data_IF_009016218599
#
_entry.id   IF_009016218599
#
_cell.length_a   1.000
_cell.length_b   1.000
_cell.length_c   1.000
_cell.angle_alpha   90.00
_cell.angle_beta   90.00
_cell.angle_gamma   90.00
#
_symmetry.space_group_name_H-M   'P 1'
#
loop_
_entity.id
_entity.type
_entity.pdbx_description
1 polymer ?
#
# COMPACT_ATOMS: atom_id res chain seq x y z
N UNK A 1 24.67 -3.75 -28.59
CA UNK A 1 23.57 -4.12 -28.27
C UNK A 1 23.48 -4.27 -26.62
N UNK A 2 23.15 -3.03 -26.53
CA UNK A 2 23.21 -3.47 -24.27
C UNK A 2 22.17 -4.80 -23.70
N UNK A 3 22.98 -5.53 -23.28
CA UNK A 3 22.45 -6.27 -22.42
C UNK A 3 21.06 -6.07 -21.58
N UNK A 4 20.45 -7.35 -21.67
CA UNK A 4 18.97 -7.25 -20.91
C UNK A 4 19.59 -7.42 -19.26
N UNK A 5 19.16 -6.84 -18.06
CA UNK A 5 19.64 -6.81 -16.68
C UNK A 5 18.72 -8.33 -16.40
N UNK A 6 19.92 -8.24 -15.34
CA UNK A 6 18.99 -9.69 -14.58
C UNK A 6 18.21 -9.20 -13.58
N UNK A 7 17.39 -10.58 -12.93
CA UNK A 7 16.40 -10.03 -11.92
C UNK A 7 17.13 -9.53 -10.69
N UNK A 8 18.17 -9.69 -10.47
CA UNK A 8 19.15 -9.47 -9.38
C UNK A 8 19.99 -7.80 -9.60
N UNK A 9 19.56 -7.29 -10.55
CA UNK A 9 20.39 -5.71 -11.33
C UNK A 9 19.10 -4.78 -10.71
N UNK A 10 17.55 -5.35 -10.70
CA UNK A 10 16.09 -4.22 -10.33
C UNK A 10 16.55 -4.23 -8.71
N UNK A 11 16.52 -2.91 -8.30
CA UNK A 11 16.43 -2.49 -6.89
C UNK A 11 15.52 -1.69 -6.52
N UNK A 12 14.70 -0.89 -7.84
CA UNK A 12 13.11 -0.33 -7.30
C UNK A 12 12.11 -1.41 -7.82
N UNK A 13 11.19 -1.31 -7.09
CA UNK A 13 9.54 -2.02 -7.56
C UNK A 13 8.67 -0.67 -7.74
N UNK A 14 7.88 -0.76 -8.36
CA UNK A 14 6.60 -0.16 -8.47
C UNK A 14 5.59 -0.42 -8.59
N UNK A 15 4.46 -1.07 -7.69
CA UNK A 15 3.07 -1.24 -7.58
C UNK A 15 1.92 -0.77 -7.78
N UNK A 16 1.23 -0.41 -9.00
CA UNK A 16 0.20 0.13 -9.52
C UNK A 16 -1.42 -0.70 -8.55
N UNK A 17 -2.07 -0.13 -8.43
CA UNK A 17 -3.67 -0.65 -8.13
C UNK A 17 -4.58 -1.38 -9.23
N UNK A 18 -4.02 -0.53 -10.60
CA UNK A 18 -4.83 -0.10 -11.96
C UNK A 18 -3.87 -0.13 -13.00
N UNK A 19 -4.39 -0.62 -13.83
CA UNK A 19 -3.63 -0.65 -15.39
C UNK A 19 -3.52 0.76 -16.18
N UNK A 20 -4.59 1.59 -15.87
CA UNK A 20 -4.01 2.83 -16.23
C UNK A 20 -3.12 3.48 -15.36
N UNK A 21 -2.89 3.12 -13.90
CA UNK A 21 -1.89 3.89 -13.45
C UNK A 21 0.05 3.73 -14.40
N UNK A 22 -0.34 2.13 -13.97
CA UNK A 22 0.99 1.41 -14.64
C UNK A 22 1.55 2.20 -15.92
N UNK A 23 0.51 2.85 -17.05
CA UNK A 23 0.69 2.52 -18.16
C UNK A 23 0.93 4.44 -17.93
N UNK A 24 0.28 5.15 -17.07
CA UNK A 24 0.80 6.49 -17.01
C UNK A 24 2.92 6.34 -16.30
N UNK A 25 2.84 5.11 -15.36
CA UNK A 25 4.15 4.58 -15.17
C UNK A 25 5.57 4.66 -16.25
N UNK A 26 5.01 3.82 -17.08
CA UNK A 26 4.98 3.01 -18.22
C UNK A 26 5.63 4.15 -19.68
N UNK A 27 4.89 5.31 -19.40
CA UNK A 27 5.45 6.59 -20.15
C UNK A 27 6.56 7.41 -19.36
N UNK A 28 7.04 7.17 -18.52
CA UNK A 28 7.69 7.69 -17.63
C UNK A 28 9.26 7.04 -17.69
N UNK A 29 9.61 5.88 -18.26
CA UNK A 29 10.34 5.00 -18.80
C UNK A 29 11.12 5.61 -19.33
N UNK A 30 12.56 5.71 -19.27
CA UNK A 30 13.56 6.37 -20.48
C UNK A 30 13.79 5.10 -21.40
N UNK A 31 13.68 3.42 -20.67
CA UNK A 31 14.15 2.33 -21.67
C UNK A 31 12.98 1.33 -21.16
N UNK A 32 12.25 0.84 -21.81
CA UNK A 32 11.98 -0.39 -21.75
C UNK A 32 12.67 -1.46 -21.31
N UNK A 33 13.15 -2.45 -20.98
CA UNK A 33 13.89 -3.99 -21.23
C UNK A 33 13.20 -4.86 -21.73
N UNK A 34 13.22 -4.90 -22.95
CA UNK A 34 12.96 -5.99 -23.86
C UNK A 34 12.25 -7.10 -22.58
N UNK A 35 11.22 -7.50 -22.54
CA UNK A 35 10.73 -8.16 -22.03
C UNK A 35 11.87 -9.79 -22.89
N UNK A 36 12.46 -9.87 -22.40
CA UNK A 36 12.81 -11.57 -23.50
C UNK A 36 11.79 -12.61 -23.03
N UNK A 37 11.02 -13.08 -23.68
CA UNK A 37 10.08 -13.77 -24.11
C UNK A 37 10.34 -14.66 -23.08
N UNK A 38 11.12 -15.00 -22.47
CA UNK A 38 12.24 -16.30 -21.85
C UNK A 38 13.32 -15.98 -20.68
N UNK A 39 12.85 -14.39 -20.23
CA UNK A 39 13.39 -14.03 -18.85
C UNK A 39 12.01 -15.03 -17.51
N UNK A 40 12.00 -15.87 -17.41
CA UNK A 40 12.42 -17.22 -16.22
C UNK A 40 11.33 -17.40 -15.67
N UNK A 41 10.50 -18.73 -15.59
CA UNK A 41 9.73 -19.32 -15.00
C UNK A 41 9.53 -18.06 -13.15
N UNK A 42 8.72 -17.14 -13.64
CA UNK A 42 8.09 -17.15 -12.05
C UNK A 42 8.45 -18.31 -11.55
N UNK A 43 9.06 -17.38 -9.85
CA UNK A 43 8.93 -18.34 -8.53
C UNK A 43 7.99 -19.12 -8.73
N UNK A 44 8.11 -20.50 -8.44
CA UNK A 44 6.98 -21.22 -8.28
C UNK A 44 5.49 -20.88 -7.64
N UNK A 45 4.48 -20.13 -8.60
CA UNK A 45 3.61 -19.68 -7.50
C UNK A 45 3.60 -18.36 -8.58
N UNK A 46 4.39 -17.72 -8.48
CA UNK A 46 4.48 -15.85 -9.23
C UNK A 46 3.34 -15.64 -10.37
N UNK A 47 2.21 -15.47 -10.01
CA UNK A 47 1.21 -15.08 -11.23
C UNK A 47 1.40 -13.46 -12.14
N UNK A 48 2.23 -12.68 -11.62
CA UNK A 48 1.82 -11.27 -11.77
C UNK A 48 2.75 -10.78 -12.85
N UNK A 49 2.21 -9.58 -13.39
CA UNK A 49 2.47 -9.53 -14.51
C UNK A 49 3.62 -8.29 -14.53
N UNK A 50 5.15 -8.07 -15.28
CA UNK A 50 5.95 -7.58 -15.27
C UNK A 50 6.51 -6.46 -15.79
N UNK A 51 6.49 -5.10 -15.88
CA UNK A 51 7.10 -4.55 -17.07
C UNK A 51 8.47 -4.23 -16.22
N UNK A 52 9.41 -4.37 -17.17
CA UNK A 52 10.92 -3.53 -16.27
C UNK A 52 11.48 -2.59 -17.42
N UNK A 53 12.58 -2.03 -16.77
CA UNK A 53 13.15 -0.55 -17.73
C UNK A 53 13.74 -0.51 -16.51
N UNK A 54 14.26 0.95 -17.13
CA UNK A 54 15.20 2.05 -16.69
C UNK A 54 14.74 3.46 -16.23
N UNK A 55 14.46 4.20 -15.63
CA UNK A 55 14.06 5.70 -15.22
C UNK A 55 15.62 6.20 -14.05
N UNK A 56 16.21 7.20 -15.16
CA UNK A 56 17.13 7.45 -14.90
C UNK A 56 18.41 6.24 -15.10
N UNK A 57 19.23 6.70 -13.95
CA UNK A 57 20.47 5.48 -13.61
C UNK A 57 19.34 4.00 -12.99
N UNK A 58 18.06 3.92 -12.54
CA UNK A 58 17.72 3.13 -11.71
C UNK A 58 16.94 1.89 -12.84
N UNK A 59 17.22 0.49 -12.74
CA UNK A 59 16.63 -0.22 -13.34
C UNK A 59 15.03 -0.73 -12.18
N UNK A 60 14.17 -0.84 -12.62
CA UNK A 60 12.95 -0.41 -12.47
C UNK A 60 12.03 -1.45 -12.67
N UNK A 61 11.62 -2.37 -11.41
CA UNK A 61 10.38 -3.46 -11.97
C UNK A 61 8.51 -2.72 -11.48
N UNK A 62 7.88 -2.73 -12.66
CA UNK A 62 6.53 -2.30 -12.13
C UNK A 62 6.11 -3.43 -12.67
N UNK A 63 4.66 -3.34 -11.66
CA UNK A 63 4.11 -4.25 -11.57
C UNK A 63 2.22 -3.30 -11.17
N UNK A 64 1.07 -3.88 -11.70
CA UNK A 64 -0.48 -3.84 -11.15
C UNK A 64 -0.71 -4.91 -11.21
N UNK A 65 -1.76 -4.60 -9.32
CA UNK A 65 -2.54 -5.72 -9.31
C UNK A 65 -3.87 -6.29 -10.03
N UNK A 66 -3.84 -7.52 -9.92
CA UNK A 66 -5.04 -8.14 -10.72
C UNK A 66 -6.25 -7.50 -9.84
N UNK A 67 -6.29 -7.11 -8.81
CA UNK A 67 -7.56 -6.52 -8.32
C UNK A 67 -6.82 -5.98 -6.58
N UNK A 68 -8.25 -4.75 -6.52
CA UNK A 68 -8.11 -3.39 -5.67
C UNK A 68 -7.73 -3.82 -4.07
N UNK A 69 -7.27 -3.31 -3.27
CA UNK A 69 -7.30 -3.33 -1.92
C UNK A 69 -6.26 -4.01 -1.12
N UNK A 70 -5.77 -4.43 0.05
CA UNK A 70 -4.75 -4.60 0.41
C UNK A 70 -4.07 -5.79 0.93
N UNK A 71 -4.70 -7.12 0.69
CA UNK A 71 -4.50 -8.10 0.44
C UNK A 71 -3.77 -8.66 -0.62
N UNK A 72 -4.54 -8.06 -1.82
CA UNK A 72 -3.52 -8.29 -3.78
C UNK A 72 -2.29 -7.44 -3.11
N UNK A 73 -2.19 -6.31 -2.74
CA UNK A 73 -1.14 -5.36 -2.25
C UNK A 73 -0.12 -6.19 -1.74
N UNK A 74 -0.83 -6.97 -0.62
CA UNK A 74 0.63 -7.80 0.04
C UNK A 74 1.01 -8.69 -1.03
N UNK A 75 -0.08 -9.10 -1.68
CA UNK A 75 0.11 -11.07 -2.24
C UNK A 75 1.47 -10.44 -3.48
N UNK A 76 1.45 -9.27 -3.79
CA UNK A 76 1.98 -8.70 -5.01
C UNK A 76 3.75 -8.22 -4.39
N UNK A 77 3.41 -7.33 -3.33
CA UNK A 77 4.61 -7.35 -2.86
C UNK A 77 5.78 -8.13 -2.43
N UNK A 78 4.91 -9.57 -1.66
CA UNK A 78 5.76 -10.53 -1.13
C UNK A 78 5.91 -11.23 -1.96
N UNK A 79 5.82 -11.55 -3.75
CA UNK A 79 5.72 -12.31 -4.56
C UNK A 79 6.92 -11.54 -5.18
N UNK A 80 6.87 -10.44 -5.28
CA UNK A 80 7.74 -9.14 -5.94
C UNK A 80 9.15 -9.37 -5.37
N UNK A 81 9.11 -9.76 -4.01
CA UNK A 81 10.41 -9.77 -3.15
C UNK A 81 11.30 -10.80 -3.35
N UNK A 82 10.31 -12.14 -3.89
CA UNK A 82 10.62 -13.34 -4.39
C UNK A 82 11.27 -13.50 -5.19
N UNK A 83 11.01 -12.79 -6.39
CA UNK A 83 11.33 -12.86 -7.88
C UNK A 83 12.57 -11.77 -7.98
N UNK A 84 12.29 -10.52 -7.13
CA UNK A 84 13.29 -9.88 -7.24
C UNK A 84 14.12 -9.65 -6.11
N UNK A 85 14.94 -10.41 -6.07
CA UNK A 85 15.80 -10.11 -4.49
C UNK A 85 16.53 -9.64 -4.05
N UNK A 86 16.85 -8.23 -5.12
CA UNK A 86 17.87 -7.22 -4.91
C UNK A 86 17.09 -5.60 -4.47
N UNK A 87 15.56 -5.73 -4.60
CA UNK A 87 14.84 -4.87 -4.70
C UNK A 87 14.88 -3.99 -2.89
N UNK A 88 15.48 -2.97 -3.15
CA UNK A 88 15.43 -2.10 -1.54
C UNK A 88 14.83 -0.92 -1.47
N UNK A 89 13.68 -1.02 -2.66
CA UNK A 89 12.75 0.32 -2.63
C UNK A 89 11.71 -0.56 -3.16
N UNK A 90 10.09 -0.53 -2.58
CA UNK A 90 9.05 -0.68 -2.88
C UNK A 90 8.12 0.60 -3.21
N UNK A 91 7.40 0.90 -3.81
CA UNK A 91 6.63 2.06 -4.26
C UNK A 91 5.24 1.81 -4.64
N UNK A 92 4.57 1.93 -3.74
CA UNK A 92 3.03 1.78 -4.46
C UNK A 92 2.43 2.85 -4.04
N UNK A 93 2.31 3.02 -5.69
CA UNK A 93 1.79 4.14 -6.90
C UNK A 93 0.06 4.10 -7.15
N UNK A 94 -0.31 5.23 -6.92
CA UNK A 94 -2.19 4.97 -7.17
C UNK A 94 -2.83 6.12 -7.26
N UNK A 95 -3.98 6.65 -7.93
CA UNK A 95 -4.75 7.56 -7.84
C UNK A 95 -5.36 7.16 -6.20
N UNK A 96 -5.47 8.55 -5.58
CA UNK A 96 -6.28 8.06 -4.02
C UNK A 96 -7.44 9.67 -4.10
N UNK A 97 -8.17 9.39 -3.24
CA UNK A 97 -9.00 10.85 -2.60
C UNK A 97 -8.49 11.35 -1.45
N UNK A 98 -8.36 12.91 -1.83
CA UNK A 98 -7.88 14.25 -0.58
C UNK A 98 -9.00 13.77 0.08
N UNK A 99 -8.62 13.90 1.65
CA UNK A 99 -9.45 14.81 2.44
C UNK A 99 -9.01 16.10 3.24
N UNK A 100 -8.90 16.68 2.71
CA UNK A 100 -8.40 18.29 3.09
C UNK A 100 -8.61 18.36 4.49
N UNK A 101 -7.71 18.15 5.59
CA UNK A 101 -7.71 18.68 7.40
C UNK A 101 -8.27 20.32 7.51
N UNK A 102 -9.38 20.62 7.49
CA UNK A 102 -9.38 22.15 7.57
C UNK A 102 -9.56 22.01 9.35
N UNK A 103 -9.50 21.31 10.39
CA UNK A 103 -9.36 21.39 11.12
C UNK A 103 -7.99 21.17 11.90
N UNK A 104 -7.60 22.36 12.32
CA UNK A 104 -5.87 22.49 13.12
C UNK A 104 -5.56 24.29 12.61
N UNK A 105 -4.27 24.11 13.04
CA UNK A 105 -3.20 25.64 13.21
C UNK A 105 -2.72 25.82 11.42
N UNK A 106 -2.76 25.14 10.65
CA UNK A 106 -2.16 25.18 9.38
C UNK A 106 -3.17 23.98 8.34
N UNK A 107 -4.12 24.43 7.90
CA UNK A 107 -4.78 23.89 6.75
C UNK A 107 -4.19 23.29 6.01
N UNK A 108 -4.42 22.04 5.80
CA UNK A 108 -3.71 21.82 4.23
C UNK A 108 -4.41 21.30 3.25
N UNK A 109 -4.63 22.75 2.07
CA UNK A 109 -4.95 22.46 1.08
C UNK A 109 -4.78 20.99 0.54
N UNK A 110 -5.67 20.37 -0.01
CA UNK A 110 -4.90 19.51 -1.21
C UNK A 110 -5.94 19.26 -2.44
N UNK A 111 -5.62 19.93 -3.44
CA UNK A 111 -6.33 20.09 -4.52
C UNK A 111 -6.04 18.93 -5.73
N UNK A 112 -7.09 18.92 -6.81
CA UNK A 112 -7.14 17.50 -7.63
C UNK A 112 -5.65 18.11 -8.52
N UNK A 113 -5.05 16.82 -8.60
CA UNK A 113 -3.60 16.76 -9.71
C UNK A 113 -2.46 17.03 -8.43
N UNK A 114 -2.48 17.21 -7.05
CA UNK A 114 -1.37 17.07 -6.15
C UNK A 114 -1.13 15.68 -6.00
N UNK A 115 0.79 15.85 -5.84
CA UNK A 115 1.12 14.31 -5.45
C UNK A 115 1.41 14.70 -4.68
N UNK A 116 1.08 14.03 -3.87
CA UNK A 116 0.84 13.45 -2.12
C UNK A 116 2.25 12.39 -1.99
N UNK A 117 2.94 12.80 -1.25
CA UNK A 117 3.91 11.47 -0.98
C UNK A 117 3.76 10.74 0.43
N UNK A 118 3.29 10.07 1.13
CA UNK A 118 2.68 9.31 2.32
C UNK A 118 3.72 9.50 3.53
N UNK A 119 3.53 9.92 4.66
CA UNK A 119 4.88 9.70 5.57
C UNK A 119 4.30 8.60 6.59
N UNK A 120 3.34 8.28 6.47
CA UNK A 120 2.71 7.09 7.28
C UNK A 120 1.41 6.85 6.50
N UNK A 121 1.30 5.07 7.01
CA UNK A 121 0.35 4.65 6.16
C UNK A 121 -0.50 3.80 7.34
N UNK A 122 -1.84 4.19 7.86
CA UNK A 122 -2.48 3.72 8.94
C UNK A 122 -3.63 2.70 8.39
N UNK A 123 -3.72 1.76 8.78
CA UNK A 123 -4.55 0.90 8.39
C UNK A 123 -6.34 1.44 9.64
N UNK A 124 -7.18 2.23 9.17
CA UNK A 124 -8.41 2.30 9.75
C UNK A 124 -9.63 1.45 10.13
N UNK A 125 -9.75 0.55 9.27
CA UNK A 125 -10.64 -0.49 9.09
C UNK A 125 -10.46 -1.94 9.86
N UNK A 126 -9.18 -1.85 11.01
CA UNK A 126 -8.66 -2.86 11.46
C UNK A 126 -9.37 -2.26 12.92
N UNK A 127 -10.37 -3.33 13.00
CA UNK A 127 -10.81 -2.68 14.62
C UNK A 127 -12.23 -3.97 14.84
N UNK A 128 -12.45 -3.49 16.32
CA UNK A 128 -13.71 -4.63 16.66
C UNK A 128 -14.99 -3.35 16.35
N UNK A 129 -15.70 -4.21 15.86
CA UNK A 129 -17.38 -3.63 15.62
C UNK A 129 -18.18 -3.34 17.02
N UNK A 130 -18.50 -2.81 17.71
CA UNK A 130 -19.56 -3.30 19.12
C UNK A 130 -21.17 -2.29 18.21
N UNK A 131 -21.85 -2.40 18.95
CA UNK A 131 -23.27 -2.28 18.48
C UNK A 131 -23.35 -0.77 18.21
N UNK A 132 -22.58 0.29 19.20
CA UNK A 132 -22.59 1.74 19.26
C UNK A 132 -21.24 2.47 18.72
N UNK A 133 -20.02 1.24 18.47
CA UNK A 133 -18.74 1.92 18.48
C UNK A 133 -17.84 1.11 17.52
N UNK A 134 -17.05 1.31 17.15
CA UNK A 134 -15.87 1.18 16.06
C UNK A 134 -14.51 1.38 17.16
N UNK A 135 -14.01 0.12 17.91
CA UNK A 135 -12.88 0.64 17.73
C UNK A 135 -11.33 -0.07 17.25
N UNK A 136 -11.17 1.41 16.45
CA UNK A 136 -9.76 0.86 15.86
C UNK A 136 -8.54 0.25 16.88
N UNK A 137 -8.16 -0.85 16.24
CA UNK A 137 -6.40 -1.43 16.72
C UNK A 137 -5.55 -0.40 16.37
N UNK A 138 -4.67 -0.42 17.67
CA UNK A 138 -3.50 0.91 17.16
C UNK A 138 -1.94 -0.06 16.69
N UNK A 139 -1.21 -0.01 16.21
CA UNK A 139 -0.16 -0.89 15.78
C UNK A 139 0.69 -0.45 17.01
N UNK A 140 0.21 -0.04 17.85
CA UNK A 140 0.43 0.11 19.42
C UNK A 140 0.91 -0.79 20.66
N UNK A 141 -0.50 -1.29 20.52
CA UNK A 141 -1.32 -2.50 21.30
C UNK A 141 -0.46 -3.64 21.28
N UNK A 142 0.59 -4.12 22.14
CA UNK A 142 0.71 -5.44 22.14
C UNK A 142 -0.51 -5.90 22.72
N UNK A 143 -1.12 -6.51 22.84
CA UNK A 143 -2.57 -7.76 22.81
C UNK A 143 -1.56 -8.10 24.13
N UNK A 144 -2.00 -7.78 25.26
CA UNK A 144 -2.10 -8.61 26.55
C UNK A 144 -3.34 -9.87 26.28
N UNK A 145 -2.73 -10.95 26.49
CA UNK A 145 -4.27 -12.02 26.39
C UNK A 145 -5.11 -11.62 27.48
N UNK A 146 -6.23 -11.30 27.44
CA UNK A 146 -7.00 -11.19 28.42
C UNK A 146 -7.72 -13.06 28.57
N UNK A 147 -6.67 -13.05 29.62
CA UNK A 147 -7.20 -14.72 29.95
C UNK A 147 -6.39 -14.57 31.34
N UNK A 148 -6.75 -14.71 32.64
CA UNK A 148 -5.82 -14.24 34.18
C UNK A 148 -5.94 -12.51 34.16
N UNK A 149 -6.21 -12.05 35.51
CA UNK A 149 -7.03 -12.36 36.54
C UNK A 149 -8.13 -11.92 36.96
N UNK A 150 -9.48 -12.31 37.34
CA UNK A 150 -10.14 -11.57 38.40
C UNK A 150 -9.72 -10.33 38.97
N UNK A 151 -9.31 -8.94 38.80
CA UNK A 151 -9.53 -8.09 39.51
C UNK A 151 -10.83 -7.28 39.60
N UNK A 152 -12.11 -7.04 40.20
CA UNK A 152 -13.11 -5.75 40.16
C UNK A 152 -12.39 -5.04 40.88
N UNK A 153 -11.69 -4.05 40.06
CA UNK A 153 -11.69 -2.75 40.70
C UNK A 153 -10.51 -1.78 39.83
N UNK A 154 -10.63 -1.38 38.63
CA UNK A 154 -9.79 0.25 38.27
C UNK A 154 -10.33 0.90 37.05
N UNK A 155 -10.60 1.66 36.94
CA UNK A 155 -11.08 2.91 36.03
C UNK A 155 -9.84 3.06 35.00
N UNK A 156 -10.48 1.93 33.98
CA UNK A 156 -9.76 2.58 32.66
C UNK A 156 -10.50 2.99 31.39
N UNK A 157 -10.99 4.32 31.22
CA UNK A 157 -11.62 5.12 30.52
C UNK A 157 -10.28 6.32 29.94
N UNK A 158 -9.55 6.32 28.89
CA UNK A 158 -8.60 7.32 28.29
C UNK A 158 -9.52 8.10 28.18
N UNK A 159 -9.91 8.91 29.12
CA UNK A 159 -10.48 10.74 28.52
C UNK A 159 -9.81 11.09 27.28
N UNK A 160 -10.29 11.52 26.54
CA UNK A 160 -10.39 12.25 25.21
C UNK A 160 -9.46 11.50 23.69
N UNK A 161 -9.96 10.40 23.32
CA UNK A 161 -10.32 10.69 21.77
C UNK A 161 -11.29 10.92 21.40
N UNK A 162 -11.26 11.32 20.39
CA UNK A 162 -12.24 11.93 19.15
C UNK A 162 -13.31 11.02 18.96
N UNK A 163 -14.32 10.79 18.62
CA UNK A 163 -14.83 9.69 18.33
C UNK A 163 -15.69 10.31 17.13
N UNK A 164 -14.96 9.79 16.12
CA UNK A 164 -14.95 10.28 14.93
C UNK A 164 -16.39 9.56 14.68
N UNK A 165 -17.70 9.89 14.55
CA UNK A 165 -18.71 9.94 14.34
C UNK A 165 -19.47 10.30 12.57
N UNK A 166 -18.97 8.79 11.82
CA UNK A 166 -19.79 9.69 10.44
C UNK A 166 -21.13 9.21 10.66
N UNK A 167 -22.51 10.08 10.35
CA UNK A 167 -23.66 9.85 10.17
C UNK A 167 -23.92 9.52 8.57
N UNK A 168 -24.55 8.63 8.84
CA UNK A 168 -25.19 7.53 7.37
C UNK A 168 -24.95 7.68 6.32
N UNK A 169 -23.82 6.09 5.73
CA UNK A 169 -23.55 5.64 4.75
C UNK A 169 -23.15 4.06 4.78
N UNK A 170 -24.64 3.72 4.00
CA UNK A 170 -23.97 2.14 3.73
C UNK A 170 -22.73 2.36 2.88
N UNK A 171 -21.40 1.78 3.30
CA UNK A 171 -21.10 1.78 3.37
C UNK A 171 -20.12 0.86 2.21
N UNK A 172 -20.00 1.07 0.84
CA UNK A 172 -19.20 -0.14 -0.19
C UNK A 172 -17.80 0.65 0.26
N UNK A 173 -17.12 -0.45 0.68
CA UNK A 173 -16.05 -0.57 1.51
C UNK A 173 -14.81 -0.77 0.38
N UNK A 174 -14.58 1.03 -0.28
CA UNK A 174 -13.33 0.87 -1.22
C UNK A 174 -12.28 1.09 -0.05
N UNK A 175 -11.46 -0.32 -0.33
CA UNK A 175 -10.38 -0.92 -0.11
C UNK A 175 -9.26 0.14 -0.45
N UNK A 176 -8.95 1.38 -0.10
CA UNK A 176 -7.76 1.33 -0.74
C UNK A 176 -6.03 1.00 -0.51
N UNK A 177 -5.43 1.16 -0.80
CA UNK A 177 -4.43 0.39 -1.12
C UNK A 177 -3.70 -0.30 0.09
#
# INVERSE_FOLDING_TARGET
MEATPDREDYQIAIICALGIESKAIIGIFDKIHETSVNLWCKTNGDHNAYTTGRIGKHNVVLTYMPGLGKANTSTVASTIRTTFRNIILALVVGICGGAPCTLGKDPKDIHLGDVVISTEIKQTDLGRNYSDSFIAKTSNEVAKPAFLSGDKDSHWYPSSAPAFRLPGAGREKRDFI
#
